data_IF_297747102118
#
_entry.id   IF_297747102118
#
_cell.length_a   1.000
_cell.length_b   1.000
_cell.length_c   1.000
_cell.angle_alpha   90.00
_cell.angle_beta   90.00
_cell.angle_gamma   90.00
#
_symmetry.space_group_name_H-M   'P 1'
#
loop_
_entity.id
_entity.type
_entity.pdbx_description
1 polymer ?
#
# COMPACT_ATOMS: atom_id res chain seq x y z
N UNK A 1 -11.67 2.71 21.76
CA UNK A 1 -11.50 1.83 20.40
C UNK A 1 -11.12 0.90 20.75
N UNK A 2 -11.57 -0.30 20.11
CA UNK A 2 -10.38 -1.41 19.89
C UNK A 2 -9.24 -1.32 19.47
N UNK A 3 -8.07 -1.50 20.04
CA UNK A 3 -7.09 -1.53 19.31
C UNK A 3 -7.11 -2.68 18.85
N UNK A 4 -6.94 -2.76 16.85
CA UNK A 4 -6.81 -3.40 16.21
C UNK A 4 -5.68 -3.93 16.34
N UNK A 5 -5.51 -4.91 16.95
CA UNK A 5 -4.23 -5.63 17.16
C UNK A 5 -3.77 -5.40 15.89
N UNK A 6 -2.69 -5.16 15.35
CA UNK A 6 -2.06 -5.06 13.90
C UNK A 6 -1.55 -6.81 13.73
N UNK A 7 -1.27 -7.33 14.50
CA UNK A 7 -0.62 -8.58 14.25
C UNK A 7 0.57 -8.39 13.97
N UNK A 8 1.20 -9.70 13.34
CA UNK A 8 2.95 -9.75 12.95
C UNK A 8 2.73 -8.66 11.65
N UNK A 9 3.99 -8.06 11.38
CA UNK A 9 4.25 -7.29 9.92
C UNK A 9 4.86 -8.86 9.10
N UNK A 10 4.11 -9.03 8.33
CA UNK A 10 4.62 -9.83 6.91
C UNK A 10 5.43 -9.40 5.87
N UNK A 11 5.08 -8.01 5.18
CA UNK A 11 5.91 -7.65 4.26
C UNK A 11 6.08 -5.87 4.41
N UNK A 12 7.21 -5.25 4.30
CA UNK A 12 7.60 -4.16 4.29
C UNK A 12 8.40 -3.44 2.72
N UNK A 13 7.91 -2.67 2.34
CA UNK A 13 8.33 -1.95 1.24
C UNK A 13 8.09 -0.76 1.08
N UNK A 14 9.39 0.26 0.17
CA UNK A 14 9.58 1.46 -0.05
C UNK A 14 8.74 1.42 -1.73
N UNK A 15 7.62 2.37 -1.92
CA UNK A 15 7.36 2.65 -3.29
C UNK A 15 7.51 4.48 -3.23
N UNK A 16 8.85 4.86 -4.17
CA UNK A 16 9.01 6.04 -3.83
C UNK A 16 9.41 6.50 -2.64
N UNK A 17 8.50 8.10 -1.96
CA UNK A 17 8.51 8.42 -0.73
C UNK A 17 7.55 7.48 -0.14
N UNK A 18 7.16 6.73 -0.17
CA UNK A 18 5.72 5.88 0.05
C UNK A 18 6.21 4.74 0.98
N UNK A 19 6.14 4.67 2.23
CA UNK A 19 6.21 3.39 2.93
C UNK A 19 5.23 2.26 3.53
N UNK A 20 5.42 1.55 2.68
CA UNK A 20 4.12 0.24 2.53
C UNK A 20 4.49 -1.02 3.84
N UNK A 21 3.20 -0.84 4.36
CA UNK A 21 3.28 -2.13 6.02
C UNK A 21 2.03 -2.92 5.98
N UNK A 22 2.39 -4.24 5.84
CA UNK A 22 1.25 -5.32 5.94
C UNK A 22 1.30 -6.11 6.91
N UNK A 23 0.41 -6.02 7.95
CA UNK A 23 0.37 -6.91 9.08
C UNK A 23 -0.82 -8.00 8.89
N UNK A 24 -0.65 -9.31 9.21
CA UNK A 24 -1.53 -10.53 9.40
C UNK A 24 -2.62 -10.13 9.95
N UNK A 25 -2.51 -9.54 11.11
CA UNK A 25 -4.21 -9.12 11.81
C UNK A 25 -5.06 -8.17 11.00
N UNK A 26 -4.59 -7.58 10.06
CA UNK A 26 -5.64 -6.96 9.20
C UNK A 26 -6.62 -8.33 8.39
N UNK A 27 -5.95 -9.66 8.21
CA UNK A 27 -6.41 -10.81 7.52
C UNK A 27 -6.80 -11.84 8.06
N UNK A 28 -6.65 -11.63 9.36
CA UNK A 28 -7.36 -12.65 10.66
C UNK A 28 -9.06 -13.43 10.11
N UNK A 29 -8.72 -14.54 9.53
CA UNK A 29 -9.41 -15.43 8.92
C UNK A 29 -9.97 -14.92 7.57
N UNK A 30 -9.26 -14.58 6.82
CA UNK A 30 -9.42 -13.82 5.63
C UNK A 30 -8.46 -15.13 4.60
N UNK A 31 -9.14 -15.84 3.49
CA UNK A 31 -8.11 -16.70 2.64
C UNK A 31 -7.31 -16.34 2.35
N UNK A 32 -6.13 -17.10 1.35
CA UNK A 32 -5.14 -16.00 0.77
C UNK A 32 -5.70 -15.30 -0.93
N UNK A 33 -6.61 -15.98 -1.23
CA UNK A 33 -7.24 -15.64 -2.52
C UNK A 33 -8.11 -14.15 -1.72
N UNK A 34 -8.16 -13.64 -0.69
CA UNK A 34 -8.40 -12.55 0.01
C UNK A 34 -8.26 -11.59 -0.19
N UNK A 35 -6.58 -11.57 0.83
CA UNK A 35 -5.38 -11.24 0.82
C UNK A 35 -4.49 -10.58 -0.37
N UNK A 36 -4.73 -11.44 -1.45
CA UNK A 36 -4.02 -11.35 -2.89
C UNK A 36 -4.38 -10.11 -3.72
N UNK A 37 -6.17 -10.16 -3.60
CA UNK A 37 -6.55 -9.26 -4.17
C UNK A 37 -6.95 -7.69 -3.63
N UNK A 38 -6.53 -8.14 -2.44
CA UNK A 38 -6.37 -6.73 -1.39
C UNK A 38 -4.84 -5.96 -1.84
N UNK A 39 -4.19 -7.29 -1.91
CA UNK A 39 -2.51 -6.72 -2.16
C UNK A 39 -2.31 -5.87 -3.67
N UNK A 40 -3.00 -6.71 -4.27
CA UNK A 40 -2.83 -6.22 -5.96
C UNK A 40 -3.55 -4.95 -6.02
N UNK A 41 -4.97 -4.47 -5.30
CA UNK A 41 -5.42 -3.15 -5.30
C UNK A 41 -4.41 -2.29 -5.13
N UNK A 42 -3.91 -2.63 -3.69
CA UNK A 42 -3.07 -1.66 -3.18
C UNK A 42 -1.78 -0.93 -3.88
N UNK A 43 -1.24 -2.24 -4.64
CA UNK A 43 -0.08 -2.38 -5.61
C UNK A 43 -0.64 -1.11 -6.53
N UNK A 44 -1.66 -1.70 -7.35
CA UNK A 44 -1.97 -0.61 -8.51
C UNK A 44 -2.72 0.42 -7.94
N UNK A 45 -3.21 0.83 -6.78
CA UNK A 45 -3.42 2.42 -6.51
C UNK A 45 -2.18 3.02 -6.33
N UNK A 46 -1.00 2.67 -5.44
CA UNK A 46 0.54 3.32 -5.19
C UNK A 46 1.05 3.46 -6.59
N UNK A 47 1.08 2.38 -7.73
CA UNK A 47 1.52 2.53 -8.70
C UNK A 47 0.87 4.31 -9.15
N UNK A 48 -0.22 3.85 -9.65
CA UNK A 48 -0.84 5.11 -10.24
C UNK A 48 -0.46 6.68 -9.21
N UNK A 49 -0.15 6.41 -7.74
CA UNK A 49 -0.17 8.01 -6.96
C UNK A 49 1.48 7.96 -7.74
N UNK A 50 2.32 6.80 -7.54
CA UNK A 50 3.79 6.97 -8.18
C UNK A 50 3.71 7.71 -9.45
N UNK A 51 3.13 6.98 -10.27
CA UNK A 51 2.74 7.63 -11.51
C UNK A 51 2.54 9.04 -12.34
N UNK A 52 1.37 9.49 -11.24
CA UNK A 52 0.95 10.69 -11.20
C UNK A 52 1.99 11.62 -10.16
N UNK A 53 2.62 11.39 -9.55
CA UNK A 53 3.78 12.00 -8.53
C UNK A 53 4.86 12.68 -9.55
N UNK A 54 5.28 11.67 -10.42
CA UNK A 54 6.48 11.29 -11.80
C UNK A 54 5.78 12.20 -12.18
N UNK A 55 4.71 12.91 -12.61
CA UNK A 55 4.05 13.82 -14.00
C UNK A 55 4.34 15.54 -13.04
N UNK A 56 4.07 15.28 -11.70
CA UNK A 56 3.88 16.97 -11.10
C UNK A 56 4.93 17.57 -10.89
N UNK A 57 6.47 17.36 -12.05
CA UNK A 57 7.67 17.89 -12.30
C UNK A 57 7.55 18.40 -13.82
N UNK A 58 7.12 18.95 -14.28
CA UNK A 58 7.09 20.11 -15.35
C UNK A 58 6.40 22.01 -14.94
N UNK A 59 6.62 22.33 -13.94
CA UNK A 59 6.16 23.73 -14.14
C UNK A 59 7.49 24.14 -14.38
N UNK A 60 7.78 24.90 -15.87
CA UNK A 60 8.72 26.34 -15.70
C UNK A 60 7.52 27.12 -16.36
N UNK A 61 6.56 27.77 -15.94
CA UNK A 61 6.10 28.99 -16.99
C UNK A 61 6.96 29.41 -16.13
N UNK A 62 8.12 30.51 -17.23
CA UNK A 62 7.57 32.23 -17.72
C UNK A 62 8.84 31.99 -19.14
#
# INVERSE_FOLDING_TARGET
MKEIEKGNKVAEWMQGNVKVEVYDGAYAGKSKEEIDKVLERISETISKIAHAAANEEIDIGD
#
